data_IF_348464658773
#
_entry.id   IF_348464658773
#
_cell.length_a   1.000
_cell.length_b   1.000
_cell.length_c   1.000
_cell.angle_alpha   90.00
_cell.angle_beta   90.00
_cell.angle_gamma   90.00
#
_symmetry.space_group_name_H-M   'P 1'
#
loop_
_entity.id
_entity.type
_entity.pdbx_description
1 polymer ?
#
# COMPACT_ATOMS: atom_id res chain seq x y z
N UNK A 1 -0.34 -5.90 23.98
CA UNK A 1 0.47 -6.42 23.18
C UNK A 1 0.32 -5.70 21.75
N UNK A 2 1.91 -5.57 21.77
CA UNK A 2 2.34 -4.94 20.00
C UNK A 2 2.52 -5.94 18.98
N UNK A 3 1.87 -6.19 18.66
CA UNK A 3 2.15 -6.87 17.29
C UNK A 3 2.93 -5.98 16.29
N UNK A 4 3.84 -7.05 16.00
CA UNK A 4 5.09 -6.55 14.83
C UNK A 4 5.20 -7.48 14.19
N UNK A 5 4.34 -7.30 12.37
CA UNK A 5 5.10 -7.82 11.45
C UNK A 5 6.20 -7.26 10.72
N UNK A 6 7.52 -7.82 10.81
CA UNK A 6 8.70 -8.05 9.94
C UNK A 6 8.60 -8.59 8.82
N UNK A 7 8.28 -7.73 8.05
CA UNK A 7 8.50 -8.33 6.56
C UNK A 7 9.77 -7.63 5.92
N UNK A 8 10.93 -8.98 5.74
CA UNK A 8 11.61 -8.88 4.68
C UNK A 8 11.18 -9.34 3.34
N UNK A 9 12.08 -8.83 2.20
CA UNK A 9 11.97 -9.67 1.31
C UNK A 9 10.17 -10.30 0.76
N UNK A 10 10.04 -10.89 1.45
CA UNK A 10 8.83 -11.60 1.58
C UNK A 10 7.39 -11.32 2.23
N UNK A 11 6.60 -11.25 1.34
CA UNK A 11 5.05 -10.65 2.34
C UNK A 11 3.94 -12.19 2.46
N UNK A 12 4.96 -12.16 4.20
CA UNK A 12 3.91 -13.17 5.11
C UNK A 12 3.13 -12.28 6.31
N UNK A 13 2.01 -12.32 6.24
CA UNK A 13 1.57 -11.76 7.34
C UNK A 13 0.71 -12.53 8.35
N UNK A 14 1.35 -13.89 8.45
CA UNK A 14 1.57 -15.03 9.45
C UNK A 14 3.28 -15.40 10.16
N UNK A 15 4.07 -14.86 9.64
CA UNK A 15 5.48 -15.44 10.18
C UNK A 15 5.63 -14.46 11.47
N UNK A 16 5.32 -15.08 12.49
CA UNK A 16 5.57 -15.02 14.13
C UNK A 16 7.31 -15.05 14.44
N UNK A 17 8.05 -15.83 13.33
CA UNK A 17 9.34 -15.69 13.55
C UNK A 17 9.65 -15.37 11.86
N UNK A 18 10.68 -14.15 12.17
CA UNK A 18 11.45 -13.52 10.73
C UNK A 18 13.10 -14.17 11.53
N UNK A 19 13.72 -15.25 10.90
CA UNK A 19 14.85 -15.30 11.41
C UNK A 19 16.05 -15.08 10.07
N UNK A 20 15.48 -13.89 9.46
CA UNK A 20 15.80 -13.42 8.11
C UNK A 20 17.30 -12.44 8.75
N UNK A 21 18.46 -12.61 8.46
CA UNK A 21 19.25 -11.10 8.83
C UNK A 21 19.19 -10.11 8.00
N UNK A 22 19.10 -9.50 8.51
CA UNK A 22 18.82 -7.79 7.84
C UNK A 22 20.47 -7.45 7.26
N UNK A 23 20.19 -7.26 5.66
CA UNK A 23 21.47 -7.13 5.18
C UNK A 23 21.39 -5.66 4.14
N UNK A 24 22.91 -5.55 4.09
CA UNK A 24 23.04 -3.71 3.75
C UNK A 24 22.07 -3.67 2.54
N UNK A 25 22.05 -3.03 2.00
CA UNK A 25 21.49 -2.40 0.36
C UNK A 25 19.94 -3.30 0.92
N UNK A 26 19.21 -4.20 1.49
CA UNK A 26 18.26 -4.03 1.55
C UNK A 26 17.43 -2.95 2.51
N UNK A 27 16.19 -3.23 1.91
CA UNK A 27 14.82 -2.56 2.50
C UNK A 27 13.97 -3.42 3.83
N UNK A 28 13.75 -3.24 4.91
CA UNK A 28 13.13 -3.18 5.99
C UNK A 28 11.91 -2.31 6.01
N UNK A 29 10.80 -3.71 5.71
CA UNK A 29 9.52 -3.11 5.97
C UNK A 29 8.88 -3.36 6.90
N UNK A 30 8.67 -2.12 8.04
CA UNK A 30 8.08 -2.26 9.69
C UNK A 30 6.44 -2.09 9.44
N UNK A 31 6.07 -2.75 9.71
CA UNK A 31 4.60 -3.05 9.67
C UNK A 31 3.84 -3.14 11.52
N UNK A 32 3.68 -2.81 11.73
CA UNK A 32 3.15 -2.35 13.19
C UNK A 32 2.02 -1.95 14.17
N UNK A 33 1.71 -2.08 14.90
CA UNK A 33 -0.09 -1.74 15.43
C UNK A 33 0.23 -1.80 17.19
N UNK A 34 -0.62 -1.31 17.51
CA UNK A 34 -0.93 -1.19 19.01
C UNK A 34 -2.21 -1.33 19.31
N UNK A 35 -2.67 -2.09 20.29
CA UNK A 35 -3.93 -1.71 21.08
C UNK A 35 -3.84 -0.85 22.20
N UNK A 36 -4.57 0.39 22.30
CA UNK A 36 -4.87 0.86 23.05
C UNK A 36 -5.44 0.72 24.31
N UNK A 37 -5.36 1.37 25.41
CA UNK A 37 -6.23 0.90 26.70
C UNK A 37 -7.75 1.17 26.10
N UNK A 38 -8.18 1.47 25.55
CA UNK A 38 -9.50 1.77 24.80
C UNK A 38 -9.97 0.17 24.13
N UNK A 39 -9.19 -0.25 24.00
CA UNK A 39 -9.02 -1.85 23.44
C UNK A 39 -9.57 -1.06 21.61
N UNK A 40 -9.33 0.30 20.69
CA UNK A 40 -8.99 0.64 19.48
C UNK A 40 -7.20 0.83 19.15
N UNK A 41 -7.28 0.14 17.86
CA UNK A 41 -6.26 -0.52 17.47
C UNK A 41 -5.09 0.53 16.18
N UNK A 42 -4.54 0.54 16.20
CA UNK A 42 -3.36 1.29 15.27
C UNK A 42 -2.63 0.69 14.63
N UNK A 43 -2.59 1.19 13.14
CA UNK A 43 -1.79 0.50 12.33
C UNK A 43 -1.20 1.56 11.13
N UNK A 44 0.54 0.91 11.60
CA UNK A 44 1.61 1.82 10.96
C UNK A 44 2.46 1.35 9.76
N UNK A 45 2.71 1.70 8.97
CA UNK A 45 3.88 1.07 7.65
C UNK A 45 5.04 1.81 8.08
N UNK A 46 6.37 1.72 8.33
CA UNK A 46 7.63 2.49 7.20
C UNK A 46 7.90 1.40 6.86
N UNK A 47 9.34 1.76 5.72
CA UNK A 47 9.97 1.24 5.04
C UNK A 47 11.15 2.07 5.30
N UNK A 48 12.18 1.07 5.74
CA UNK A 48 13.93 1.81 6.19
C UNK A 48 14.92 1.39 5.38
N UNK A 49 15.51 1.55 5.05
CA UNK A 49 16.92 0.84 4.97
C UNK A 49 18.04 0.21 5.39
N UNK A 50 18.10 -0.61 5.49
CA UNK A 50 19.17 -1.27 6.49
C UNK A 50 20.60 -0.85 6.51
N UNK A 51 20.79 -0.31 6.10
CA UNK A 51 22.05 0.28 5.34
C UNK A 51 22.28 2.02 6.13
N UNK A 52 21.01 2.46 6.54
CA UNK A 52 21.24 3.75 7.08
C UNK A 52 21.03 4.52 5.82
N UNK A 53 21.14 4.47 4.94
CA UNK A 53 20.48 5.62 3.57
C UNK A 53 19.92 5.00 2.71
N UNK A 54 19.07 5.20 2.00
CA UNK A 54 18.36 4.60 0.33
C UNK A 54 19.47 5.01 -0.55
N UNK A 55 19.30 3.78 -1.45
CA UNK A 55 19.98 4.04 -2.98
C UNK A 55 19.08 5.04 -3.37
N UNK A 56 19.95 5.15 -5.11
CA UNK A 56 18.61 6.54 -5.86
C UNK A 56 17.09 5.95 -6.07
N UNK A 57 17.78 4.64 -6.71
CA UNK A 57 16.80 3.40 -6.86
C UNK A 57 15.92 3.40 -5.67
N UNK A 58 15.68 2.90 -4.73
CA UNK A 58 15.16 2.83 -3.57
C UNK A 58 14.41 4.39 -2.93
N UNK A 59 15.20 5.87 -3.45
CA UNK A 59 14.57 7.16 -3.06
C UNK A 59 13.40 6.85 -4.22
N UNK A 60 13.68 7.12 -5.58
CA UNK A 60 12.65 6.50 -6.36
C UNK A 60 11.19 6.33 -6.23
N UNK A 61 11.68 4.47 -6.33
CA UNK A 61 10.38 4.34 -5.84
C UNK A 61 9.87 4.86 -4.41
N UNK A 62 10.83 5.05 -3.73
CA UNK A 62 10.31 5.65 -2.00
C UNK A 62 9.05 7.06 -2.32
N UNK A 63 9.84 7.82 -2.95
CA UNK A 63 9.15 8.87 -3.38
C UNK A 63 7.31 9.05 -4.23
N UNK A 64 7.84 7.96 -4.75
CA UNK A 64 6.25 7.48 -5.86
C UNK A 64 5.11 6.81 -5.24
N UNK A 65 6.04 6.14 -3.71
CA UNK A 65 4.48 5.40 -2.58
C UNK A 65 4.34 7.11 -2.01
N UNK A 66 5.18 8.03 -1.37
CA UNK A 66 5.01 8.95 -0.50
C UNK A 66 4.59 10.06 -1.42
N UNK A 67 4.01 10.22 -2.48
CA UNK A 67 3.20 10.81 -3.56
C UNK A 67 1.77 10.70 -3.48
N UNK A 68 1.87 9.22 -3.16
CA UNK A 68 0.74 7.97 -3.19
C UNK A 68 0.31 8.44 -1.95
N UNK A 69 0.77 8.32 -0.80
CA UNK A 69 -0.06 8.37 0.51
C UNK A 69 -0.59 9.95 0.77
N UNK A 70 0.50 10.95 0.36
CA UNK A 70 0.23 12.29 0.88
C UNK A 70 -0.94 12.72 -0.17
N UNK A 71 -1.17 12.40 -1.56
CA UNK A 71 -1.82 12.85 -2.57
C UNK A 71 -3.35 12.33 -2.16
N UNK A 72 -3.59 11.22 -1.95
CA UNK A 72 -4.69 10.41 -1.48
C UNK A 72 -5.12 10.92 -0.16
N UNK A 73 -4.23 10.80 0.89
CA UNK A 73 -5.02 11.52 2.15
C UNK A 73 -5.53 13.21 1.89
N UNK A 74 -5.25 13.91 1.02
CA UNK A 74 -5.79 15.03 0.71
C UNK A 74 -6.93 14.81 0.10
N UNK A 75 -7.07 13.94 -0.69
CA UNK A 75 -8.21 13.64 -1.66
C UNK A 75 -9.89 12.90 -1.05
N UNK A 76 -9.11 12.05 0.60
CA UNK A 76 -10.40 11.62 1.40
C UNK A 76 -11.13 12.47 1.36
N UNK A 77 -12.42 12.63 1.40
CA UNK A 77 -13.68 13.61 1.77
C UNK A 77 -15.06 12.78 2.02
N UNK A 78 -15.84 12.87 3.03
CA UNK A 78 -17.16 12.21 3.46
C UNK A 78 -17.97 11.82 2.43
N UNK A 79 -18.40 10.73 2.56
CA UNK A 79 -19.38 9.97 1.15
C UNK A 79 -18.71 9.74 -0.40
N UNK A 80 -17.57 9.67 -0.57
CA UNK A 80 -16.97 8.98 -1.29
C UNK A 80 -16.70 7.29 -1.44
N UNK A 81 -16.91 7.20 -2.54
CA UNK A 81 -17.12 5.79 -3.08
C UNK A 81 -15.31 5.62 -2.41
N UNK A 82 -15.37 4.48 -1.69
CA UNK A 82 -13.86 4.12 -1.55
C UNK A 82 -12.81 3.44 -2.86
N UNK A 83 -13.64 2.84 -3.53
CA UNK A 83 -12.70 2.83 -4.88
C UNK A 83 -12.58 3.73 -6.26
N UNK A 84 -12.65 4.99 -5.56
CA UNK A 84 -12.19 6.35 -6.40
C UNK A 84 -11.21 6.45 -5.52
N UNK A 85 -11.04 6.54 -4.42
CA UNK A 85 -9.58 6.49 -3.80
C UNK A 85 -8.90 5.51 -3.68
N UNK A 86 -8.87 4.39 -3.96
CA UNK A 86 -7.90 3.65 -4.82
C UNK A 86 -7.71 3.28 -6.02
N UNK A 87 -8.04 3.88 -6.77
CA UNK A 87 -7.98 4.07 -8.42
C UNK A 87 -7.07 5.65 -8.14
N UNK A 88 -7.34 6.62 -7.73
CA UNK A 88 -6.74 7.28 -7.78
C UNK A 88 -5.27 7.05 -7.22
N UNK A 89 -4.63 6.64 -6.13
CA UNK A 89 -3.83 5.77 -5.55
C UNK A 89 -2.82 5.10 -6.50
N UNK A 90 -3.78 3.72 -7.20
CA UNK A 90 -3.23 3.28 -8.46
C UNK A 90 -3.02 4.08 -9.99
N UNK A 91 -3.31 5.18 -10.13
CA UNK A 91 -3.06 6.64 -11.19
C UNK A 91 -1.98 6.96 -10.91
N UNK A 92 -1.80 7.00 -9.82
CA UNK A 92 -0.74 8.32 -9.02
C UNK A 92 0.78 7.08 -9.18
N UNK A 93 0.60 6.18 -8.71
CA UNK A 93 1.23 5.19 -8.52
C UNK A 93 2.26 4.79 -10.09
N UNK A 94 1.25 4.38 -11.33
CA UNK A 94 1.15 4.47 -12.59
C UNK A 94 2.03 5.22 -13.02
N UNK A 95 1.40 6.33 -12.53
CA UNK A 95 2.42 7.96 -13.78
C UNK A 95 3.90 7.51 -13.08
N UNK A 96 4.16 7.16 -12.03
CA UNK A 96 5.55 6.67 -11.10
C UNK A 96 6.29 5.98 -12.20
N UNK A 97 5.37 5.21 -12.13
CA UNK A 97 6.38 3.61 -12.33
C UNK A 97 6.44 4.02 -14.08
N UNK A 98 5.62 4.74 -15.03
CA UNK A 98 5.77 5.08 -16.30
C UNK A 98 7.03 6.12 -16.24
N UNK A 99 7.47 6.86 -15.35
CA UNK A 99 8.10 7.77 -15.54
C UNK A 99 9.87 7.27 -15.20
N UNK A 100 9.99 6.37 -14.61
CA UNK A 100 10.80 5.45 -14.42
C UNK A 100 11.02 4.31 -15.78
N UNK A 101 10.36 4.71 -16.65
CA UNK A 101 10.07 3.16 -17.50
C UNK A 101 9.97 2.08 -17.34
N UNK A 102 9.25 1.78 -16.10
CA UNK A 102 8.89 0.26 -15.50
C UNK A 102 7.89 -0.17 -16.06
N UNK A 103 6.80 1.31 -16.87
CA UNK A 103 5.38 0.53 -17.63
C UNK A 103 4.92 1.65 -18.61
N UNK A 104 4.76 1.25 -19.65
CA UNK A 104 3.67 2.48 -20.89
C UNK A 104 2.47 2.85 -20.99
N UNK A 105 2.36 3.56 -21.75
CA UNK A 105 1.26 4.05 -22.19
C UNK A 105 0.75 4.95 -20.73
N UNK A 106 -0.62 5.15 -20.61
CA UNK A 106 -1.60 6.17 -19.65
C UNK A 106 -1.70 5.35 -18.28
N UNK A 107 -1.72 6.11 -17.11
CA UNK A 107 -2.06 5.71 -16.29
C UNK A 107 -3.46 5.74 -15.94
N UNK A 108 -4.63 5.57 -16.40
CA UNK A 108 -5.86 5.38 -17.04
C UNK A 108 -5.92 4.08 -17.58
N UNK A 109 -4.76 3.52 -18.81
CA UNK A 109 -4.69 2.28 -19.24
C UNK A 109 -4.60 1.16 -18.30
N UNK A 110 -3.24 1.58 -17.77
CA UNK A 110 -2.50 0.63 -16.57
C UNK A 110 -3.72 -0.08 -15.89
N UNK A 111 -5.06 1.36 -15.07
CA UNK A 111 -5.89 1.00 -14.11
C UNK A 111 -6.43 0.29 -14.48
N UNK A 112 -7.00 0.83 -15.82
CA UNK A 112 -8.36 -0.36 -16.76
C UNK A 112 -7.98 -1.38 -16.67
N UNK A 113 -6.42 -1.62 -17.52
CA UNK A 113 -6.39 -2.99 -17.66
C UNK A 113 -6.10 -3.93 -16.26
N UNK A 114 -5.98 -3.70 -15.05
CA UNK A 114 -5.86 -4.15 -13.91
C UNK A 114 -4.73 -4.76 -13.43
N UNK A 115 -3.52 -3.50 -14.54
CA UNK A 115 -2.16 -3.95 -14.31
C UNK A 115 -1.24 -3.45 -13.29
N UNK A 116 -1.89 -2.39 -12.21
CA UNK A 116 -1.51 -2.65 -11.07
C UNK A 116 -1.45 -3.12 -10.01
N UNK A 117 -2.11 -4.09 -10.06
CA UNK A 117 -2.18 -5.45 -9.57
C UNK A 117 -0.97 -6.60 -9.52
N UNK A 118 -0.35 -6.13 -10.12
CA UNK A 118 1.55 -6.97 -10.05
C UNK A 118 2.02 -5.72 -9.06
N UNK A 119 1.72 -4.93 -8.94
CA UNK A 119 2.76 -3.61 -8.13
C UNK A 119 2.07 -3.31 -6.64
N UNK A 120 0.67 -3.26 -6.59
CA UNK A 120 0.36 -3.04 -5.28
C UNK A 120 -1.04 -4.19 -5.15
N UNK A 121 -0.43 -5.65 -4.82
CA UNK A 121 -1.60 -6.65 -4.81
C UNK A 121 -2.58 -6.44 -3.39
N UNK A 122 -2.92 -5.48 -3.04
CA UNK A 122 -3.98 -5.10 -1.75
C UNK A 122 -4.75 -4.08 -2.16
N UNK A 123 -5.31 -3.20 -1.18
CA UNK A 123 -6.35 -2.37 -1.22
C UNK A 123 -5.70 -1.53 -0.92
N UNK A 124 -5.79 0.10 -0.66
CA UNK A 124 -5.62 0.86 -0.39
C UNK A 124 -5.77 1.20 1.24
N UNK A 125 -6.67 0.80 1.81
CA UNK A 125 -6.42 0.56 3.26
C UNK A 125 -7.76 0.30 3.53
N UNK A 126 -8.05 -0.28 4.62
CA UNK A 126 -8.93 -0.85 5.28
C UNK A 126 -9.59 0.10 7.00
N UNK A 127 -11.15 -0.51 6.99
CA UNK A 127 -11.54 0.53 8.62
C UNK A 127 -10.87 -0.31 9.85
N UNK A 128 -11.04 0.65 10.53
CA UNK A 128 -9.97 0.34 11.73
C UNK A 128 -10.51 0.82 12.70
N UNK A 129 -10.84 0.05 14.03
CA UNK A 129 -11.60 0.26 15.05
C UNK A 129 -11.22 -0.75 16.17
N UNK A 130 -12.14 -1.62 16.89
CA UNK A 130 -11.51 -2.93 17.92
C UNK A 130 -11.05 -3.43 17.12
N UNK A 131 -11.17 -3.93 16.03
CA UNK A 131 -10.17 -5.20 15.46
C UNK A 131 -9.32 -3.89 14.19
N UNK A 132 -7.78 -4.53 14.03
CA UNK A 132 -7.18 -3.64 13.12
C UNK A 132 -7.83 -3.72 11.56
N UNK A 133 -8.27 -5.18 11.57
CA UNK A 133 -8.89 -4.83 10.28
C UNK A 133 -10.82 -4.94 10.83
N UNK A 134 -11.18 -3.69 10.87
CA UNK A 134 -12.53 -4.01 11.44
C UNK A 134 -13.73 -4.29 10.61
N UNK A 135 -14.61 -4.43 11.03
CA UNK A 135 -16.11 -4.91 10.27
C UNK A 135 -15.79 -5.98 8.95
N UNK A 136 -14.73 -6.34 8.58
CA UNK A 136 -14.70 -6.70 7.61
C UNK A 136 -15.20 -7.89 6.61
N UNK A 137 -15.45 -9.15 7.86
CA UNK A 137 -16.62 -10.58 7.53
C UNK A 137 -17.77 -9.90 7.81
N UNK A 138 -18.32 -9.01 7.75
CA UNK A 138 -19.45 -8.41 8.11
C UNK A 138 -20.38 -8.06 6.63
N UNK A 139 -21.14 -9.40 6.22
CA UNK A 139 -21.74 -8.80 5.14
C UNK A 139 -21.43 -9.16 3.80
N UNK A 140 -20.27 -10.10 3.94
CA UNK A 140 -19.99 -10.84 2.48
C UNK A 140 -20.88 -11.74 2.25
N UNK A 141 -21.26 -12.45 2.89
CA UNK A 141 -22.37 -13.57 2.29
C UNK A 141 -24.17 -12.79 2.35
N UNK A 142 -24.20 -11.69 2.48
CA UNK A 142 -25.82 -11.16 2.00
C UNK A 142 -26.12 -10.60 1.19
N UNK A 143 -25.20 -10.48 0.11
CA UNK A 143 -25.79 -9.90 -1.30
C UNK A 143 -24.86 -10.55 -2.11
N UNK A 144 -25.70 -10.33 -3.59
CA UNK A 144 -25.52 -11.09 -4.73
C UNK A 144 -24.17 -10.17 -5.11
N UNK A 145 -23.13 -10.20 -5.06
CA UNK A 145 -22.16 -9.07 -5.86
C UNK A 145 -21.40 -9.96 -7.13
N UNK A 146 -21.56 -10.67 -7.96
CA UNK A 146 -20.99 -11.47 -8.78
C UNK A 146 -20.47 -10.08 -9.96
N UNK A 147 -21.05 -8.79 -10.39
CA UNK A 147 -20.63 -7.92 -10.84
C UNK A 147 -19.44 -7.10 -9.87
N UNK A 148 -19.25 -7.35 -8.91
CA UNK A 148 -18.70 -6.32 -7.75
C UNK A 148 -17.48 -7.10 -7.52
N UNK A 149 -17.61 -8.74 -7.66
CA UNK A 149 -16.52 -9.79 -7.10
C UNK A 149 -15.32 -9.56 -8.63
N UNK A 150 -16.30 -9.62 -9.67
CA UNK A 150 -14.99 -9.15 -10.83
C UNK A 150 -14.15 -7.86 -10.73
N UNK A 151 -15.12 -6.88 -9.93
CA UNK A 151 -14.33 -5.78 -10.18
C UNK A 151 -13.44 -5.53 -9.07
N UNK A 152 -13.34 -5.97 -8.39
CA UNK A 152 -12.75 -6.61 -6.70
C UNK A 152 -11.25 -7.41 -7.29
N UNK A 153 -11.48 -8.54 -7.83
CA UNK A 153 -10.67 -9.80 -8.39
C UNK A 153 -9.47 -8.31 -9.44
N UNK A 154 -10.15 -7.75 -9.96
CA UNK A 154 -9.41 -7.20 -11.07
C UNK A 154 -8.61 -5.62 -10.10
N UNK A 155 -9.25 -5.10 -8.84
CA UNK A 155 -8.83 -3.87 -8.46
C UNK A 155 -7.46 -4.41 -7.34
N UNK A 156 -7.48 -5.33 -6.86
CA UNK A 156 -7.06 -6.35 -5.75
C UNK A 156 -7.43 -5.89 -4.77
N UNK A 157 -8.36 -5.89 -4.53
CA UNK A 157 -9.52 -5.90 -3.31
C UNK A 157 -10.19 -6.67 -3.53
N UNK A 158 -10.68 -6.52 -1.73
CA UNK A 158 -11.76 -7.65 -1.31
C UNK A 158 -13.06 -6.52 -1.65
N UNK A 159 -14.29 -7.33 -2.17
CA UNK A 159 -15.68 -7.36 -2.22
C UNK A 159 -16.23 -6.30 -1.33
N UNK A 160 -15.98 -5.93 0.02
CA UNK A 160 -16.48 -4.98 1.02
C UNK A 160 -15.81 -3.85 0.55
N UNK A 161 -14.50 -3.76 0.60
CA UNK A 161 -13.76 -2.67 0.18
C UNK A 161 -14.41 -1.96 -0.82
N UNK A 162 -14.77 -2.60 -2.02
CA UNK A 162 -15.15 -2.45 -3.04
C UNK A 162 -16.67 -1.34 -3.92
N UNK A 163 -17.48 -2.23 -2.07
CA UNK A 163 -19.01 -1.30 -1.65
C UNK A 163 -18.85 -0.35 -0.95
N UNK A 164 -17.86 0.01 -0.29
CA UNK A 164 -17.62 1.15 1.17
C UNK A 164 -17.94 2.69 0.46
N UNK A 165 -18.48 2.84 1.09
CA UNK A 165 -18.86 4.20 1.19
C UNK A 165 -18.11 5.09 2.40
N UNK A 166 -17.40 5.87 2.32
CA UNK A 166 -16.43 6.65 3.53
C UNK A 166 -17.31 7.75 3.98
N UNK A 167 -17.64 7.70 5.14
CA UNK A 167 -18.78 8.00 5.90
C UNK A 167 -17.71 8.97 6.95
N UNK A 168 -18.37 10.25 7.30
CA UNK A 168 -17.37 11.14 8.30
C UNK A 168 -17.51 10.00 9.48
N UNK A 169 -16.25 10.37 10.47
CA UNK A 169 -16.23 9.63 11.60
C UNK A 169 -15.41 8.19 11.61
N UNK A 170 -15.60 7.76 10.12
CA UNK A 170 -14.89 6.63 9.66
C UNK A 170 -13.26 6.61 9.96
N UNK A 171 -12.88 5.85 10.74
CA UNK A 171 -11.06 5.47 10.87
C UNK A 171 -10.49 4.55 10.33
N UNK A 172 -9.69 4.82 8.84
CA UNK A 172 -9.20 3.73 8.18
C UNK A 172 -7.77 4.35 7.92
N UNK A 173 -7.16 3.16 7.21
CA UNK A 173 -5.68 3.27 6.75
C UNK A 173 -5.44 3.80 6.01
N UNK A 174 -4.17 4.24 5.34
CA UNK A 174 -3.64 4.86 3.83
C UNK A 174 -2.68 4.50 3.90
N UNK A 175 -2.63 3.28 3.13
CA UNK A 175 -1.28 2.05 2.77
C UNK A 175 -0.58 1.71 1.44
N UNK A 176 -0.37 2.73 0.77
CA UNK A 176 -0.46 2.25 -0.64
C UNK A 176 0.97 1.99 -0.89
N UNK A 177 1.42 1.15 -1.50
CA UNK A 177 3.16 0.45 -1.36
C UNK A 177 3.44 0.04 -2.92
N UNK A 178 4.15 -0.57 -3.43
CA UNK A 178 4.79 -1.15 -4.36
C UNK A 178 5.66 -1.85 -3.99
N UNK A 179 5.22 -3.13 -4.76
CA UNK A 179 6.35 -4.41 -4.46
C UNK A 179 6.80 -4.95 -5.92
N UNK A 180 8.04 -5.78 -5.88
CA UNK A 180 8.33 -6.19 -6.92
C UNK A 180 8.58 -7.69 -6.79
N UNK A 181 7.48 -8.52 -6.75
CA UNK A 181 7.37 -9.68 -6.24
C UNK A 181 8.14 -10.51 -7.79
N UNK A 182 9.40 -11.26 -7.62
CA UNK A 182 9.82 -11.83 -8.68
C UNK A 182 9.11 -13.68 -9.29
N UNK A 183 7.99 -14.01 -8.10
CA UNK A 183 7.01 -15.04 -8.69
C UNK A 183 6.23 -14.56 -9.44
N UNK A 184 5.20 -13.36 -9.19
CA UNK A 184 4.31 -13.05 -9.80
C UNK A 184 4.29 -12.35 -10.93
N UNK A 185 5.70 -11.78 -11.02
CA UNK A 185 6.40 -11.11 -12.52
C UNK A 185 6.59 -12.01 -13.11
N UNK A 186 7.22 -13.22 -13.06
CA UNK A 186 7.36 -14.79 -13.44
C UNK A 186 5.97 -14.93 -14.36
N UNK A 187 4.99 -15.31 -13.75
CA UNK A 187 3.84 -15.44 -13.75
C UNK A 187 2.93 -14.71 -15.01
N UNK A 188 3.23 -12.90 -14.91
CA UNK A 188 2.42 -12.33 -15.66
C UNK A 188 2.68 -12.50 -16.94
N UNK A 189 4.19 -12.44 -17.03
CA UNK A 189 5.12 -12.67 -17.96
C UNK A 189 4.73 -14.09 -18.66
N UNK A 190 4.96 -15.20 -18.35
CA UNK A 190 4.34 -16.00 -19.04
C UNK A 190 2.83 -16.53 -19.21
N UNK A 191 1.99 -15.77 -18.47
CA UNK A 191 0.50 -15.49 -18.80
C UNK A 191 0.34 -14.89 -19.96
N UNK A 192 1.53 -13.60 -20.45
CA UNK A 192 1.18 -12.63 -21.64
C UNK A 192 -0.05 -11.32 -21.23
N UNK A 193 0.33 -11.25 -19.62
CA UNK A 193 -0.74 -10.49 -18.89
C UNK A 193 -0.07 -8.84 -19.51
N UNK A 194 -0.53 -8.04 -19.05
CA UNK A 194 -0.61 -6.65 -18.90
C UNK A 194 0.59 -6.18 -20.30
N UNK A 195 0.72 -7.08 -21.31
CA UNK A 195 1.49 -6.88 -22.93
C UNK A 195 1.90 -5.79 -23.29
N UNK A 196 2.25 -5.01 -23.37
CA UNK A 196 2.38 -2.99 -23.78
C UNK A 196 2.09 -2.47 -22.95
N UNK A 197 2.26 -2.78 -21.40
CA UNK A 197 1.90 -1.77 -20.37
C UNK A 197 2.78 -2.04 -19.39
N UNK A 198 3.37 -3.19 -18.80
CA UNK A 198 4.29 -3.38 -18.03
C UNK A 198 5.82 -3.63 -19.04
N UNK A 199 6.64 -3.19 -18.96
CA UNK A 199 8.30 -3.29 -19.13
C UNK A 199 8.46 -4.71 -18.26
N UNK A 200 8.78 -5.72 -18.71
CA UNK A 200 9.20 -6.97 -18.20
C UNK A 200 10.69 -7.34 -17.97
N UNK A 201 11.47 -6.32 -19.24
CA UNK A 201 12.58 -6.52 -19.43
C UNK A 201 13.38 -5.20 -18.39
N UNK A 202 12.57 -4.00 -18.07
CA UNK A 202 13.09 -3.57 -17.21
C UNK A 202 12.81 -3.71 -15.35
N UNK A 203 11.95 -4.40 -15.79
CA UNK A 203 11.50 -5.18 -14.29
C UNK A 203 12.59 -6.34 -13.55
N UNK A 204 13.12 -6.77 -14.33
CA UNK A 204 14.65 -7.66 -14.45
C UNK A 204 15.38 -6.88 -13.34
N UNK A 205 15.69 -5.80 -13.17
CA UNK A 205 16.67 -5.00 -12.71
C UNK A 205 15.94 -4.46 -11.17
N UNK A 206 14.79 -5.28 -11.20
CA UNK A 206 14.03 -4.88 -9.85
C UNK A 206 13.28 -6.22 -8.93
N UNK A 207 14.42 -7.34 -9.27
CA UNK A 207 13.71 -8.37 -8.89
C UNK A 207 14.39 -9.04 -7.33
N UNK A 208 15.44 -8.22 -6.52
CA UNK A 208 15.69 -8.06 -5.82
C UNK A 208 15.63 -6.95 -4.59
N UNK A 209 14.70 -6.01 -5.31
CA UNK A 209 14.34 -4.84 -4.87
C UNK A 209 13.45 -4.91 -3.60
N UNK A 210 12.43 -5.91 -3.44
CA UNK A 210 11.05 -5.80 -2.00
C UNK A 210 10.21 -5.15 -2.49
N UNK A 211 10.01 -4.33 -1.49
CA UNK A 211 8.64 -3.78 -1.69
C UNK A 211 8.26 -2.05 -0.50
N UNK A 212 8.17 -1.16 -0.62
CA UNK A 212 7.93 -0.04 -0.10
C UNK A 212 6.55 -0.20 0.09
N UNK A 213 5.92 0.05 1.34
CA UNK A 213 4.60 0.62 2.06
C UNK A 213 4.83 1.94 2.77
N UNK A 214 4.35 2.66 2.76
CA UNK A 214 4.16 3.87 3.88
C UNK A 214 2.46 3.96 4.43
N UNK A 215 2.35 3.93 5.33
CA UNK A 215 1.02 3.83 5.96
C UNK A 215 0.84 4.45 7.27
N UNK A 216 -0.27 5.36 7.00
CA UNK A 216 -0.89 5.73 8.46
C UNK A 216 -2.48 5.94 8.80
N UNK A 217 -2.56 5.82 9.95
CA UNK A 217 -4.41 5.91 10.27
C UNK A 217 -4.73 7.76 10.09
N UNK A 218 -5.87 7.29 9.36
CA UNK A 218 -6.65 8.56 8.70
C UNK A 218 -8.03 8.42 9.58
N UNK A 219 -8.52 9.69 9.88
CA UNK A 219 -10.31 9.50 10.33
C UNK A 219 -10.88 11.06 9.09
N UNK A 220 -11.86 10.46 8.83
CA UNK A 220 -12.91 11.59 8.04
C UNK A 220 -13.48 12.59 8.82
N UNK A 221 -13.58 13.14 8.54
CA UNK A 221 -14.29 14.46 8.86
C UNK A 221 -15.58 14.79 8.21
N UNK A 222 -16.70 15.93 8.88
CA UNK A 222 -17.16 17.02 7.93
C UNK A 222 -17.15 17.06 6.49
N UNK A 223 -16.09 17.77 6.82
CA UNK A 223 -15.76 18.26 5.29
C UNK A 223 -14.23 18.05 4.69
N UNK A 224 -13.54 16.84 5.40
CA UNK A 224 -11.83 15.75 4.54
C UNK A 224 -11.81 14.90 5.29
N UNK A 225 -10.55 15.08 5.56
CA UNK A 225 -9.84 13.82 5.92
C UNK A 225 -8.71 14.81 7.72
N UNK A 226 -8.44 14.06 8.19
CA UNK A 226 -7.10 14.06 8.62
C UNK A 226 -6.01 12.80 9.52
N UNK A 227 -5.05 13.20 9.58
CA UNK A 227 -4.02 11.74 9.76
C UNK A 227 -4.57 11.86 11.48
N UNK A 228 -4.51 10.86 12.40
CA UNK A 228 -4.75 10.24 13.74
C UNK A 228 -2.95 10.88 14.31
N UNK A 229 -3.08 11.33 15.80
CA UNK A 229 -1.86 11.66 16.15
C UNK A 229 -1.03 13.33 15.72
N UNK A 230 -2.06 13.73 14.85
CA UNK A 230 -1.44 15.17 14.49
C UNK A 230 -0.23 15.48 14.29
N UNK A 231 0.80 16.56 15.01
CA UNK A 231 1.73 17.38 15.27
C UNK A 231 2.45 16.26 15.52
N UNK A 232 2.27 15.01 16.44
CA UNK A 232 3.03 13.74 16.47
C UNK A 232 3.41 12.54 15.30
N UNK A 233 3.69 13.17 14.09
CA UNK A 233 3.77 12.18 12.82
C UNK A 233 5.31 11.19 13.48
N UNK A 234 4.97 10.20 12.45
CA UNK A 234 6.25 9.39 12.54
C UNK A 234 6.91 9.71 11.48
N UNK A 235 8.19 10.02 11.59
CA UNK A 235 9.38 10.11 9.95
C UNK A 235 8.76 9.57 8.96
N UNK A 236 8.53 10.07 7.87
CA UNK A 236 8.15 9.75 6.56
C UNK A 236 8.91 10.18 5.57
N UNK A 237 9.57 11.12 5.17
CA UNK A 237 10.20 11.61 4.41
C UNK A 237 11.70 10.96 4.50
N UNK A 238 12.17 10.71 2.74
CA UNK A 238 13.62 9.67 2.71
C UNK A 238 14.39 10.37 4.18
N UNK A 239 14.81 12.11 4.10
CA UNK A 239 15.53 12.53 4.81
C UNK A 239 15.42 12.26 6.14
N UNK A 240 14.12 12.45 6.59
CA UNK A 240 13.68 11.86 8.26
C UNK A 240 14.09 10.64 8.84
N UNK A 241 13.58 9.90 7.26
CA UNK A 241 13.97 8.11 8.02
C UNK A 241 15.83 7.96 7.71
N UNK A 242 16.32 8.52 7.17
CA UNK A 242 17.67 8.67 6.46
C UNK A 242 18.64 9.07 8.01
N UNK A 243 17.83 10.42 8.70
CA UNK A 243 18.63 10.77 10.35
C UNK A 243 17.99 9.87 11.33
N UNK A 244 17.31 8.89 11.30
CA UNK A 244 16.59 8.03 12.29
C UNK A 244 17.26 6.90 12.22
N UNK A 245 17.57 6.29 11.03
CA UNK A 245 18.35 4.72 11.00
C UNK A 245 20.06 4.95 10.89
N UNK A 246 20.09 5.79 10.19
CA UNK A 246 21.43 6.31 9.91
C UNK A 246 22.40 6.79 11.33
N UNK A 247 21.88 6.96 12.12
CA UNK A 247 23.10 7.41 13.55
C UNK A 247 23.89 6.08 13.92
#
# INVERSE_FOLDING_TARGET
EIGSGLVGSEMCIRDRHSDGVLQNGRLLLCDAGAEGLSYYCSDHTRTYPVSGKFTQKQKDIYNIVLAAHDRVAAMIAPHMPYMDIHNASYRILAEGLISLGLMRGTAEDAVAAGAMTLFMPHGLGHGMGLDVHDCEAIGERSFDFSEIAEQAAKSGTCIQRSTWRIEPGTVMTDEPGIYFIPALIDKCRAEGKYKGIVDYEALDAYRDFGGIRIEDDIIVTETGSRMIGGDKRIPITVDELEAVVGR
#
